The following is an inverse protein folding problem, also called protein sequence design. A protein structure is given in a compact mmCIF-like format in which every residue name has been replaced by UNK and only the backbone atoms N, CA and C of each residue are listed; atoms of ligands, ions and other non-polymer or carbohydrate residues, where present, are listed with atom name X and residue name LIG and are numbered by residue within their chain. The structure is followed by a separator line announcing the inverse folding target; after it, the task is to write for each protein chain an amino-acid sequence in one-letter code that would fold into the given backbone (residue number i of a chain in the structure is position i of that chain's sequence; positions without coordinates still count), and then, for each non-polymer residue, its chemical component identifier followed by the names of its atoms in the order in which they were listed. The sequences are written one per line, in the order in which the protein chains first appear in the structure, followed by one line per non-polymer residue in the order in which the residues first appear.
data_IF_012809817093
#
_entry.id   IF_012809817093
#
_cell.length_a   1.000
_cell.length_b   1.000
_cell.length_c   1.000
_cell.angle_alpha   90.00
_cell.angle_beta   90.00
_cell.angle_gamma   90.00
#
_symmetry.space_group_name_H-M   'P 1'
#
loop_
_entity.id
_entity.type
_entity.pdbx_description
1 polymer ?
#
# COMPACT_ATOMS: atom_id res chain seq x y z
N UNK A 1 8.07 28.48 -8.82
CA UNK A 1 9.41 28.05 -9.19
C UNK A 1 9.33 26.66 -8.17
N UNK A 2 8.67 25.97 -7.23
CA UNK A 2 8.33 25.12 -6.21
C UNK A 2 7.01 24.19 -7.36
N UNK A 3 6.57 25.00 -7.92
CA UNK A 3 4.55 24.02 -8.59
C UNK A 3 5.40 22.93 -9.50
N UNK A 4 6.20 22.73 -10.17
CA UNK A 4 6.49 21.95 -10.81
C UNK A 4 7.10 20.44 -9.98
N UNK A 5 8.11 20.73 -8.99
CA UNK A 5 8.48 19.90 -8.26
C UNK A 5 7.56 19.16 -7.58
N UNK A 6 6.34 20.19 -6.79
CA UNK A 6 5.37 19.38 -6.57
C UNK A 6 4.74 18.22 -7.54
N UNK A 7 4.02 18.91 -8.27
CA UNK A 7 3.01 18.12 -9.28
C UNK A 7 4.09 16.61 -9.47
N UNK A 8 5.36 16.58 -9.33
CA UNK A 8 6.29 15.64 -10.17
C UNK A 8 5.71 14.48 -8.55
N UNK A 9 6.07 15.42 -7.46
CA UNK A 9 5.70 14.46 -6.22
C UNK A 9 4.29 14.13 -6.20
N UNK A 10 3.28 14.63 -6.97
CA UNK A 10 2.19 13.95 -6.46
C UNK A 10 2.08 13.16 -7.53
N UNK A 11 2.56 12.67 -8.92
CA UNK A 11 2.58 11.88 -9.69
C UNK A 11 3.26 10.90 -8.67
N UNK A 12 4.30 10.77 -8.94
CA UNK A 12 5.00 9.89 -8.21
C UNK A 12 4.47 8.90 -6.88
N UNK A 13 4.46 9.60 -6.45
CA UNK A 13 3.16 9.09 -4.99
C UNK A 13 1.97 8.48 -5.12
N UNK A 14 1.32 8.67 -6.17
CA UNK A 14 -0.02 8.09 -6.92
C UNK A 14 -0.04 6.84 -7.70
N UNK A 15 1.32 7.00 -8.19
CA UNK A 15 2.21 5.64 -9.07
C UNK A 15 2.43 4.87 -7.83
N UNK A 16 3.68 4.92 -6.62
CA UNK A 16 3.86 4.44 -5.41
C UNK A 16 2.80 3.41 -5.00
N UNK A 17 1.43 4.09 -4.79
CA UNK A 17 -0.19 3.82 -3.79
C UNK A 17 0.00 2.24 -4.66
N UNK A 18 0.04 2.95 -6.43
CA UNK A 18 -0.83 1.44 -7.31
C UNK A 18 0.41 0.55 -7.21
N UNK A 19 1.54 0.76 -7.58
CA UNK A 19 2.73 -0.27 -7.14
C UNK A 19 2.73 -1.03 -5.92
N UNK A 20 2.22 -0.31 -4.84
CA UNK A 20 2.32 -1.18 -3.34
C UNK A 20 0.79 -1.65 -3.31
N UNK A 21 -0.08 -1.50 -3.96
CA UNK A 21 -1.39 -2.14 -4.31
C UNK A 21 -1.01 -3.41 -4.71
N UNK A 22 -0.37 -2.98 -6.21
CA UNK A 22 0.12 -4.70 -6.49
C UNK A 22 0.55 -5.53 -6.07
N UNK A 23 1.73 -5.21 -5.52
CA UNK A 23 3.06 -6.27 -4.89
C UNK A 23 2.11 -6.81 -3.36
N UNK A 24 1.24 -5.96 -2.98
CA UNK A 24 0.43 -6.69 -1.53
C UNK A 24 -0.44 -7.42 -2.49
N UNK A 25 -0.93 -8.03 -3.27
CA UNK A 25 -2.05 -8.52 -4.64
C UNK A 25 -0.97 -9.51 -4.73
N UNK A 26 0.14 -9.35 -5.14
CA UNK A 26 0.79 -10.32 -5.68
C UNK A 26 0.90 -11.44 -4.82
N UNK A 27 2.10 -10.85 -3.55
CA UNK A 27 2.27 -11.77 -2.56
C UNK A 27 1.15 -12.53 -2.40
N UNK A 28 0.02 -11.75 -2.25
CA UNK A 28 -1.68 -13.14 -1.58
C UNK A 28 -1.81 -14.29 -2.56
N UNK A 29 -1.78 -13.55 -3.85
CA UNK A 29 -1.98 -14.76 -4.63
C UNK A 29 -0.33 -15.59 -4.67
N UNK A 30 0.63 -15.49 -4.51
CA UNK A 30 1.79 -16.27 -4.33
C UNK A 30 1.45 -16.92 -3.26
N UNK A 31 1.33 -16.51 -2.23
CA UNK A 31 0.90 -17.44 -0.70
C UNK A 31 0.02 -18.37 -0.72
N UNK A 32 -1.40 -18.10 -1.40
CA UNK A 32 -2.46 -18.97 -1.88
C UNK A 32 -1.99 -19.90 -2.38
N UNK A 33 -1.45 -19.54 -3.52
CA UNK A 33 -0.67 -20.81 -4.16
C UNK A 33 0.39 -21.60 -3.81
N UNK A 34 1.35 -21.77 -3.17
CA UNK A 34 1.89 -22.00 -1.94
C UNK A 34 1.38 -23.01 -1.40
N UNK A 35 0.21 -22.37 -0.31
CA UNK A 35 -1.02 -23.30 0.42
C UNK A 35 -1.64 -24.15 -0.63
N UNK A 36 -2.26 -23.85 -1.65
CA UNK A 36 -2.43 -24.84 -2.54
C UNK A 36 -1.85 -26.06 -2.64
N UNK A 37 -0.44 -25.80 -3.29
CA UNK A 37 0.69 -26.71 -3.06
C UNK A 37 0.99 -27.61 -2.11
N UNK A 38 1.04 -26.80 -0.70
CA UNK A 38 1.29 -27.31 0.12
C UNK A 38 0.41 -28.41 0.59
N UNK A 39 -1.21 -28.43 0.48
CA UNK A 39 -2.37 -28.90 0.78
C UNK A 39 -2.01 -30.42 -0.23
N UNK A 40 -1.55 -29.93 -0.89
CA UNK A 40 -1.60 -31.36 -2.12
C UNK A 40 -0.52 -32.45 -1.24
N UNK A 41 0.66 -31.74 -1.00
CA UNK A 41 1.37 -32.35 -0.28
C UNK A 41 1.18 -32.88 1.41
N UNK A 42 0.39 -32.14 2.08
CA UNK A 42 -0.13 -32.39 3.26
C UNK A 42 -0.69 -33.99 3.43
N UNK A 43 -0.61 -35.00 2.98
CA UNK A 43 -0.74 -36.77 3.18
C UNK A 43 0.48 -36.16 4.16
N UNK A 44 1.57 -35.95 3.91
CA UNK A 44 2.82 -35.89 4.60
C UNK A 44 3.29 -35.47 5.86
N UNK A 45 2.32 -33.82 6.01
CA UNK A 45 2.71 -32.66 7.21
C UNK A 45 1.90 -32.58 7.95
N UNK A 46 2.80 -32.84 9.45
CA UNK A 46 2.16 -33.60 10.74
C UNK A 46 1.63 -32.24 10.98
N UNK A 47 0.62 -32.28 12.24
CA UNK A 47 0.35 -30.90 12.59
C UNK A 47 0.69 -29.71 13.58
N UNK A 48 2.22 -29.63 13.31
CA UNK A 48 3.25 -28.76 13.21
C UNK A 48 3.40 -27.98 11.93
N UNK A 49 3.60 -28.48 11.28
CA UNK A 49 3.74 -27.50 9.97
C UNK A 49 2.06 -26.88 9.67
N UNK A 50 1.25 -27.55 10.22
CA UNK A 50 -0.03 -26.60 9.77
C UNK A 50 0.00 -25.82 10.87
N UNK A 51 0.29 -25.67 12.04
CA UNK A 51 0.89 -24.71 13.10
C UNK A 51 1.30 -23.33 12.72
N UNK A 52 3.00 -24.08 12.43
CA UNK A 52 3.58 -23.29 11.65
C UNK A 52 2.81 -22.10 10.77
N UNK A 53 2.64 -22.77 9.57
CA UNK A 53 2.20 -22.26 8.81
C UNK A 53 0.69 -21.19 9.11
N UNK A 54 -0.06 -21.03 9.72
CA UNK A 54 -1.46 -20.41 10.11
C UNK A 54 -0.65 -19.71 11.19
N UNK A 55 0.22 -19.42 12.11
CA UNK A 55 1.22 -18.48 12.24
C UNK A 55 1.79 -17.39 11.25
N UNK A 56 2.29 -18.12 10.23
CA UNK A 56 2.98 -17.39 9.44
C UNK A 56 1.64 -16.58 7.91
N UNK A 57 0.71 -17.37 8.16
CA UNK A 57 -0.36 -16.56 7.50
C UNK A 57 -0.83 -15.31 8.34
N UNK A 58 -1.14 -15.51 9.55
CA UNK A 58 -1.76 -14.47 10.46
C UNK A 58 -0.64 -13.60 10.53
N UNK A 59 0.53 -13.51 10.50
CA UNK A 59 1.53 -12.33 10.44
C UNK A 59 1.43 -11.86 9.33
N UNK A 60 1.33 -12.76 8.15
CA UNK A 60 1.45 -12.15 6.57
C UNK A 60 0.19 -10.97 6.55
N UNK A 61 -0.77 -11.58 6.85
CA UNK A 61 -2.23 -10.78 7.18
C UNK A 61 -2.04 -9.63 7.73
N UNK A 62 -1.38 -9.25 9.09
CA UNK A 62 -1.31 -8.36 9.53
C UNK A 62 -0.46 -7.41 9.19
N UNK A 63 0.76 -7.80 8.23
CA UNK A 63 1.22 -6.76 7.58
C UNK A 63 0.97 -5.98 6.33
N UNK A 64 0.52 -6.88 5.75
CA UNK A 64 -0.58 -6.67 4.25
C UNK A 64 -1.94 -5.49 5.04
N UNK A 65 -2.21 -5.66 5.81
CA UNK A 65 -3.13 -4.98 6.51
C UNK A 65 -2.28 -3.53 7.10
N UNK A 66 -1.35 -3.78 7.83
CA UNK A 66 -0.65 -2.61 7.68
C UNK A 66 0.13 -1.60 6.71
N UNK A 67 0.40 -2.06 5.46
CA UNK A 67 1.19 -1.70 4.48
C UNK A 67 0.02 -0.74 3.63
N UNK A 68 -1.71 -1.39 3.80
CA UNK A 68 -3.00 -0.68 3.28
C UNK A 68 -3.19 0.32 3.99
N UNK A 69 -3.08 0.40 5.43
CA UNK A 69 -2.95 1.19 6.12
C UNK A 69 -2.10 3.11 5.61
N UNK A 70 -1.15 2.02 5.88
CA UNK A 70 0.20 3.30 5.71
C UNK A 70 0.21 3.87 3.78
N UNK A 71 -0.42 3.41 3.03
CA UNK A 71 -0.66 3.74 1.94
C UNK A 71 -1.66 4.44 2.01
N UNK A 72 -3.18 4.31 2.84
CA UNK A 72 -4.23 5.13 2.73
C UNK A 72 -4.28 6.35 3.51
N UNK A 73 -3.18 6.48 4.76
CA UNK A 73 -2.44 7.65 5.35
C UNK A 73 -1.63 8.20 4.35
N UNK A 74 -0.52 8.10 3.46
CA UNK A 74 -0.37 8.66 2.62
C UNK A 74 -1.16 9.76 1.45
N UNK A 75 -2.31 8.60 0.84
CA UNK A 75 -3.32 9.04 0.12
C UNK A 75 -3.48 10.70 0.61
N UNK A 76 -4.23 10.31 2.04
CA UNK A 76 -4.90 11.48 2.73
C UNK A 76 -4.19 12.66 2.95
N UNK A 77 -2.78 12.60 2.98
CA UNK A 77 -1.44 13.52 3.21
C UNK A 77 -1.57 13.82 2.52
N UNK A 78 -1.56 13.49 0.78
CA UNK A 78 -1.47 14.13 -0.36
C UNK A 78 -2.36 14.96 -0.96
N UNK A 79 -3.80 14.25 -0.30
CA UNK A 79 -4.87 15.32 -1.00
C UNK A 79 -5.15 16.66 0.24
N UNK A 80 -5.06 16.89 1.61
CA UNK A 80 -4.56 17.72 2.34
C UNK A 80 -3.79 18.88 1.58
N UNK A 81 -2.43 18.06 1.31
CA UNK A 81 -1.16 19.07 0.73
C UNK A 81 -1.49 19.79 -0.69
N UNK A 82 -2.75 18.95 -1.49
CA UNK A 82 -3.23 19.43 -2.55
C UNK A 82 -3.92 20.91 -2.49
N UNK A 83 -4.88 20.72 -1.17
CA UNK A 83 -6.39 21.80 -1.23
C UNK A 83 -4.88 22.76 -0.29
N UNK A 84 -4.33 22.18 0.60
CA UNK A 84 -3.43 23.53 0.61
C UNK A 84 -2.88 24.73 -0.22
N UNK A 85 -2.21 23.90 -0.60
CA UNK A 85 -1.27 24.31 -2.14
C UNK A 85 -2.61 25.27 -3.07
N UNK A 86 -3.53 24.48 -3.21
CA UNK A 86 -4.95 25.31 -3.71
C UNK A 86 -5.41 26.71 -3.34
N UNK A 87 -5.86 26.54 -1.86
CA UNK A 87 -6.06 27.69 -1.01
C UNK A 87 -4.76 28.39 -0.80
N UNK A 88 -3.39 28.12 -1.03
CA UNK A 88 -2.27 29.05 -0.71
C UNK A 88 -1.75 29.81 -2.53
N UNK A 89 -2.69 29.16 -3.31
CA UNK A 89 -2.17 30.04 -4.62
C UNK A 89 -3.30 30.78 -5.02
N UNK A 90 -4.38 30.48 -4.59
CA UNK A 90 -5.79 31.67 -5.13
C UNK A 90 -5.47 32.55 -3.98
N UNK A 91 -5.30 32.34 -2.74
CA UNK A 91 -4.63 33.23 -1.70
C UNK A 91 -3.56 34.31 -2.22
N UNK A 92 -2.88 34.07 -2.63
CA UNK A 92 -1.59 34.34 -3.39
C UNK A 92 -2.27 35.53 -4.44
N UNK A 93 -3.13 35.00 -5.59
CA UNK A 93 -3.53 35.03 -6.97
C UNK A 93 -4.19 36.45 -6.34
N UNK A 94 -5.07 36.57 -5.37
CA UNK A 94 -6.00 37.45 -5.07
C UNK A 94 -5.09 38.75 -4.36
N UNK A 95 -4.34 38.02 -3.84
CA UNK A 95 -3.52 39.84 -3.19
C UNK A 95 -2.55 40.52 -4.43
N UNK A 96 -2.31 40.10 -5.30
CA UNK A 96 -1.78 40.28 -6.43
C UNK A 96 -2.46 41.10 -7.69
N UNK A 97 -3.79 41.26 -7.67
CA UNK A 97 -5.13 41.80 -7.90
C UNK A 97 -5.24 43.25 -7.78
#
# INVERSE_FOLDING_TARGET
MNDGHLLVNFHALGQARVDIAKAVNKLTADLEYLEGEGKKLSGTWSGKAEEAYNIRQRKWQAASADLQIILTEIGSALERSTDDYRDTEHSAAQRFQ
#
